data_IF_232737646921
#
_entry.id   IF_232737646921
#
_cell.length_a   1.000
_cell.length_b   1.000
_cell.length_c   1.000
_cell.angle_alpha   90.00
_cell.angle_beta   90.00
_cell.angle_gamma   90.00
#
_symmetry.space_group_name_H-M   'P 1'
#
loop_
_entity.id
_entity.type
_entity.pdbx_description
1 polymer ?
#
# COMPACT_ATOMS: atom_id res chain seq x y z
N UNK A 1 -5.54 5.31 32.99
CA UNK A 1 -5.75 3.95 32.30
C UNK A 1 -5.52 4.31 31.19
N UNK A 2 -4.71 2.88 30.81
CA UNK A 2 -5.12 2.99 29.78
C UNK A 2 -6.09 2.67 28.50
N UNK A 3 -6.46 3.65 27.57
CA UNK A 3 -7.93 3.24 27.02
C UNK A 3 -7.54 1.97 25.94
N UNK A 4 -8.01 1.29 26.25
CA UNK A 4 -8.17 0.02 24.90
C UNK A 4 -7.91 0.65 23.70
N UNK A 5 -7.02 0.00 22.52
CA UNK A 5 -6.83 0.59 21.37
C UNK A 5 -8.55 0.71 20.42
N UNK A 6 -8.15 1.60 19.67
CA UNK A 6 -9.17 1.95 19.32
C UNK A 6 -9.59 1.21 17.72
N UNK A 7 -9.41 0.27 17.65
CA UNK A 7 -9.65 -0.77 16.34
C UNK A 7 -10.89 -0.36 15.51
N UNK A 8 -11.72 0.28 15.98
CA UNK A 8 -13.20 0.65 15.86
C UNK A 8 -13.13 2.23 14.71
N UNK A 9 -12.29 2.88 15.60
CA UNK A 9 -11.69 3.86 14.57
C UNK A 9 -10.99 3.88 13.07
N UNK A 10 -10.13 2.50 13.12
CA UNK A 10 -9.74 1.81 11.81
C UNK A 10 -10.82 1.16 11.12
N UNK A 11 -11.35 0.47 11.42
CA UNK A 11 -12.49 -0.29 10.67
C UNK A 11 -13.29 1.07 9.98
N UNK A 12 -13.25 2.31 10.80
CA UNK A 12 -13.95 3.24 9.92
C UNK A 12 -13.39 3.94 8.74
N UNK A 13 -11.99 4.18 9.25
CA UNK A 13 -10.80 4.55 8.26
C UNK A 13 -11.38 3.37 6.92
N UNK A 14 -11.23 2.36 6.87
CA UNK A 14 -11.33 1.44 6.12
C UNK A 14 -12.45 1.67 4.73
N UNK A 15 -13.35 2.36 5.15
CA UNK A 15 -13.95 2.52 4.58
C UNK A 15 -14.20 4.00 3.87
N UNK A 16 -15.42 4.53 3.83
CA UNK A 16 -15.58 5.60 2.82
C UNK A 16 -14.18 6.89 3.40
N UNK A 17 -14.09 7.59 2.85
CA UNK A 17 -13.49 8.54 3.49
C UNK A 17 -13.64 10.14 3.94
N UNK A 18 -14.78 10.07 3.71
CA UNK A 18 -15.42 11.40 4.25
C UNK A 18 -15.73 11.67 5.64
N UNK A 19 -15.87 10.49 6.46
CA UNK A 19 -16.12 10.97 7.93
C UNK A 19 -14.78 11.15 8.86
N UNK A 20 -13.88 10.92 8.15
CA UNK A 20 -12.37 11.17 8.75
C UNK A 20 -11.92 12.19 7.75
N UNK A 21 -12.39 13.44 6.76
CA UNK A 21 -12.03 14.27 6.54
C UNK A 21 -11.52 15.22 6.69
N UNK A 22 -11.89 15.79 8.34
CA UNK A 22 -11.56 16.99 8.89
C UNK A 22 -10.14 16.45 9.63
N UNK A 23 -10.07 15.17 10.65
CA UNK A 23 -9.11 14.42 10.85
C UNK A 23 -8.35 14.64 10.17
N UNK A 24 -7.79 14.36 9.03
CA UNK A 24 -7.22 13.85 7.87
C UNK A 24 -6.47 15.25 7.59
N UNK A 25 -7.28 16.25 7.54
CA UNK A 25 -7.05 17.80 7.11
C UNK A 25 -6.10 18.26 8.39
N UNK A 26 -6.77 17.76 9.65
CA UNK A 26 -5.75 18.45 10.88
C UNK A 26 -4.11 17.42 10.79
N UNK A 27 -4.33 16.23 10.48
CA UNK A 27 -3.17 15.57 10.09
C UNK A 27 -2.08 16.07 9.33
N UNK A 28 -2.38 16.27 8.04
CA UNK A 28 -2.06 17.36 7.30
C UNK A 28 -1.02 18.81 7.73
N UNK A 29 -2.27 19.46 8.05
CA UNK A 29 -1.76 20.51 8.43
C UNK A 29 -0.85 20.93 9.49
N UNK A 30 -0.75 19.67 10.53
CA UNK A 30 0.02 19.47 11.34
C UNK A 30 1.79 19.16 10.93
N UNK A 31 1.17 18.17 10.01
CA UNK A 31 2.33 17.65 9.31
C UNK A 31 3.09 18.60 8.66
N UNK A 32 2.52 19.75 8.28
CA UNK A 32 2.72 21.17 7.35
C UNK A 32 3.85 21.99 8.39
N UNK A 33 2.53 22.17 9.19
CA UNK A 33 3.34 23.09 10.50
C UNK A 33 4.79 22.85 11.12
N UNK A 34 4.85 21.53 11.21
CA UNK A 34 6.06 20.64 12.52
C UNK A 34 6.77 20.21 11.85
N UNK A 35 6.65 19.57 10.98
CA UNK A 35 7.94 18.93 9.79
C UNK A 35 9.04 19.96 9.61
N UNK A 36 10.12 19.42 10.46
CA UNK A 36 11.41 19.97 10.00
C UNK A 36 12.20 19.31 8.95
N UNK A 37 12.25 19.48 7.37
CA UNK A 37 13.15 18.60 6.56
C UNK A 37 14.70 19.17 7.18
N UNK A 38 15.49 17.87 6.18
CA UNK A 38 16.54 17.52 6.94
C UNK A 38 17.61 18.26 5.88
N UNK A 39 18.02 19.39 6.77
CA UNK A 39 19.04 20.92 5.79
C UNK A 39 19.75 20.08 5.23
N UNK A 40 20.36 19.50 4.43
CA UNK A 40 21.10 18.69 3.91
C UNK A 40 21.10 19.14 2.54
N UNK A 41 22.26 19.18 1.46
CA UNK A 41 22.48 19.16 0.22
C UNK A 41 21.39 18.10 -0.62
N UNK A 42 21.35 18.29 -2.17
CA UNK A 42 20.58 17.45 -3.33
C UNK A 42 21.87 16.12 -3.43
N UNK A 43 22.97 16.76 -3.40
CA UNK A 43 24.15 15.53 -2.95
C UNK A 43 24.30 14.28 -2.25
N UNK A 44 23.17 14.97 -0.70
CA UNK A 44 23.31 13.71 -0.05
C UNK A 44 21.69 13.19 0.06
N UNK A 45 21.03 14.17 -0.24
CA UNK A 45 19.17 13.70 -0.76
C UNK A 45 18.51 14.52 -1.42
N UNK A 46 18.79 13.54 -2.78
CA UNK A 46 17.99 14.16 -4.08
C UNK A 46 16.46 14.53 -4.20
N UNK A 47 16.49 15.54 -4.80
CA UNK A 47 14.68 15.85 -5.13
C UNK A 47 13.63 14.75 -5.59
N UNK A 48 14.23 13.79 -5.81
CA UNK A 48 13.55 12.57 -6.50
C UNK A 48 13.28 12.15 -4.86
N UNK A 49 13.99 11.83 -4.62
CA UNK A 49 13.69 11.24 -2.60
C UNK A 49 12.65 11.92 -2.05
N UNK A 50 13.12 13.16 -2.16
CA UNK A 50 12.59 14.30 -0.90
C UNK A 50 10.79 14.38 -1.56
N UNK A 51 11.04 14.51 -2.77
CA UNK A 51 9.80 14.70 -3.36
C UNK A 51 8.71 13.28 -2.87
N UNK A 52 9.46 12.32 -2.98
CA UNK A 52 8.34 11.07 -2.08
C UNK A 52 8.66 10.97 -0.35
N UNK A 53 9.28 11.63 -0.07
CA UNK A 53 9.51 11.24 1.40
C UNK A 53 9.07 12.36 2.66
N UNK A 54 8.75 13.37 1.78
CA UNK A 54 8.55 14.95 2.24
C UNK A 54 7.48 15.38 1.36
N UNK A 55 6.32 14.42 0.73
CA UNK A 55 5.04 14.33 0.50
C UNK A 55 3.62 15.05 1.90
N UNK A 56 3.05 16.00 1.34
CA UNK A 56 2.09 16.15 3.13
C UNK A 56 1.60 14.97 3.64
N UNK A 57 0.91 13.73 3.06
CA UNK A 57 1.39 12.16 3.86
C UNK A 57 2.03 11.98 4.48
N UNK A 58 3.55 11.80 3.81
CA UNK A 58 4.72 11.36 4.83
C UNK A 58 4.90 12.37 5.81
N UNK A 59 5.17 13.65 5.33
CA UNK A 59 5.35 14.86 6.73
C UNK A 59 4.51 14.20 7.69
N UNK A 60 2.61 13.93 7.44
CA UNK A 60 2.30 13.79 8.75
C UNK A 60 2.68 12.45 9.42
N UNK A 61 2.86 11.44 8.47
CA UNK A 61 3.35 10.16 8.68
C UNK A 61 4.61 10.67 10.46
N UNK A 62 6.05 11.10 9.57
CA UNK A 62 6.98 11.22 10.55
C UNK A 62 6.93 12.37 11.70
N UNK A 63 5.90 13.26 11.82
CA UNK A 63 5.99 13.92 12.98
C UNK A 63 4.74 13.05 13.49
N UNK A 64 4.19 12.17 13.68
CA UNK A 64 3.07 11.38 14.23
C UNK A 64 4.35 10.18 15.04
N UNK A 65 5.58 9.62 13.93
CA UNK A 65 6.46 8.84 14.25
C UNK A 65 7.42 9.50 15.56
N UNK A 66 7.43 10.74 15.43
CA UNK A 66 8.03 11.53 16.16
C UNK A 66 7.71 11.40 17.32
N UNK A 67 6.45 11.56 17.63
CA UNK A 67 5.56 11.86 18.85
C UNK A 67 5.45 10.01 20.11
N UNK A 68 6.43 9.10 19.10
CA UNK A 68 6.32 8.47 19.96
C UNK A 68 7.80 7.87 20.78
N UNK A 69 8.74 8.60 20.15
CA UNK A 69 10.06 8.42 20.93
C UNK A 69 10.06 9.03 22.10
N UNK A 70 10.36 8.75 23.07
CA UNK A 70 10.81 9.89 24.33
C UNK A 70 11.73 10.22 24.47
N UNK A 71 12.22 11.76 24.92
CA UNK A 71 13.82 11.74 25.21
C UNK A 71 14.80 11.17 26.14
N UNK A 72 15.87 10.48 25.29
CA UNK A 72 17.07 9.37 26.07
C UNK A 72 16.50 7.91 25.70
N UNK A 73 15.43 7.69 24.87
CA UNK A 73 15.64 6.08 24.05
C UNK A 73 17.08 5.75 23.61
N UNK A 74 17.16 4.41 23.58
CA UNK A 74 18.00 3.71 22.82
C UNK A 74 16.98 3.10 21.65
N UNK A 75 17.04 3.60 20.46
CA UNK A 75 16.32 3.51 19.40
C UNK A 75 16.87 2.46 18.49
N UNK A 76 15.99 1.26 18.17
CA UNK A 76 16.61 0.56 16.93
C UNK A 76 15.65 0.29 15.30
N UNK A 77 15.98 0.69 14.49
CA UNK A 77 15.18 1.07 13.07
C UNK A 77 15.29 -0.09 12.42
N UNK A 78 13.97 -1.16 11.69
CA UNK A 78 14.15 -2.17 11.20
C UNK A 78 13.50 -1.95 9.82
N UNK A 79 14.44 -1.99 8.52
CA UNK A 79 14.03 -1.11 7.66
C UNK A 79 14.04 0.29 7.86
N UNK A 80 15.32 0.95 7.74
CA UNK A 80 15.68 2.20 7.58
C UNK A 80 15.54 3.24 6.26
N UNK A 81 15.26 2.31 5.15
CA UNK A 81 15.15 2.98 3.88
C UNK A 81 15.95 4.29 3.64
N UNK A 82 15.74 5.68 3.58
CA UNK A 82 16.04 6.85 3.24
C UNK A 82 16.87 7.45 4.44
N UNK A 83 16.27 6.93 5.81
CA UNK A 83 17.51 7.54 6.98
C UNK A 83 16.12 8.53 7.64
N UNK A 84 14.68 8.91 6.60
CA UNK A 84 14.09 9.95 7.24
C UNK A 84 13.10 9.77 8.81
N UNK A 85 12.89 8.37 8.92
CA UNK A 85 12.41 8.35 10.45
C UNK A 85 13.40 8.54 11.33
N UNK A 86 14.85 8.05 11.05
CA UNK A 86 15.88 8.50 12.09
C UNK A 86 16.17 9.89 12.34
N UNK A 87 16.43 10.48 11.30
CA UNK A 87 16.63 11.83 11.35
C UNK A 87 15.54 12.50 12.06
N UNK A 88 14.07 12.60 11.70
CA UNK A 88 12.66 12.98 12.64
C UNK A 88 13.17 11.87 14.65
N UNK A 89 13.72 10.80 14.63
CA UNK A 89 13.75 10.19 16.28
C UNK A 89 15.12 10.69 16.53
N UNK A 90 16.25 11.30 16.36
CA UNK A 90 17.11 11.60 16.34
C UNK A 90 16.61 13.26 16.89
N UNK A 91 16.05 13.95 15.62
CA UNK A 91 15.47 14.89 16.56
C UNK A 91 14.52 15.31 17.50
N UNK A 92 13.68 14.30 17.92
CA UNK A 92 12.86 14.36 18.99
C UNK A 92 13.49 13.82 20.22
N UNK A 93 14.70 13.45 19.94
CA UNK A 93 15.54 13.02 21.62
C UNK A 93 16.11 11.98 21.71
N UNK A 94 15.93 10.91 20.95
CA UNK A 94 16.34 9.38 21.01
C UNK A 94 17.84 10.04 21.30
N UNK A 95 18.63 9.16 22.42
CA UNK A 95 19.78 9.15 22.76
C UNK A 95 20.90 7.95 22.27
N UNK A 96 20.28 6.94 21.32
CA UNK A 96 21.00 6.41 20.46
C UNK A 96 20.40 5.82 19.50
N UNK A 97 21.07 5.44 18.12
CA UNK A 97 20.51 4.93 16.98
C UNK A 97 21.18 3.83 16.58
N UNK A 98 20.23 2.61 16.48
CA UNK A 98 20.70 1.32 15.52
C UNK A 98 20.04 1.26 14.47
N UNK A 99 19.94 0.85 13.51
CA UNK A 99 18.91 0.47 12.12
C UNK A 99 19.91 -0.76 11.72
N UNK A 100 18.65 -0.80 10.50
CA UNK A 100 19.23 -2.46 9.96
C UNK A 100 18.04 -2.12 8.75
N UNK A 101 18.55 -2.43 7.28
CA UNK A 101 18.06 -2.38 5.95
C UNK A 101 18.57 -3.89 5.19
N UNK A 102 17.44 -4.49 4.50
CA UNK A 102 17.63 -5.62 3.32
C UNK A 102 18.70 -5.12 2.52
N UNK A 103 18.72 -3.71 1.92
CA UNK A 103 19.36 -3.00 0.95
C UNK A 103 20.11 -2.61 1.71
N UNK A 104 21.83 -3.16 0.92
CA UNK A 104 22.72 -1.93 1.21
C UNK A 104 23.02 -0.82 0.63
N UNK A 105 22.23 -0.28 -0.08
CA UNK A 105 21.69 1.12 -0.49
C UNK A 105 20.93 1.71 0.37
N UNK A 106 20.39 1.46 1.52
CA UNK A 106 19.45 1.73 1.95
C UNK A 106 20.07 2.61 3.43
N UNK A 107 21.01 1.38 3.43
CA UNK A 107 22.38 1.83 4.77
C UNK A 107 23.00 2.88 4.19
N UNK A 108 23.39 2.59 3.55
CA UNK A 108 24.00 3.95 3.05
C UNK A 108 24.01 5.25 2.74
N UNK A 109 23.01 5.35 2.40
CA UNK A 109 21.39 6.30 1.77
C UNK A 109 21.61 6.99 3.61
N UNK A 110 20.98 6.15 4.96
CA UNK A 110 20.77 6.52 5.99
C UNK A 110 21.87 6.98 6.51
N UNK A 111 23.01 6.44 6.38
CA UNK A 111 24.61 6.77 7.10
C UNK A 111 24.95 8.13 6.69
N UNK A 112 24.82 8.21 5.56
CA UNK A 112 25.13 9.72 4.59
C UNK A 112 24.10 10.58 5.28
N UNK A 113 22.94 10.70 5.65
CA UNK A 113 21.96 11.81 5.77
C UNK A 113 22.45 11.80 7.48
N UNK A 114 22.85 10.81 7.90
CA UNK A 114 22.59 10.92 9.51
C UNK A 114 24.09 11.77 9.75
N UNK A 115 25.18 11.52 8.74
CA UNK A 115 26.63 11.97 9.30
C UNK A 115 26.57 13.57 8.42
N UNK A 116 25.64 13.51 7.40
CA UNK A 116 25.47 15.46 7.38
C UNK A 116 24.66 15.87 8.48
N UNK A 117 23.43 15.66 8.71
CA UNK A 117 23.08 16.24 10.07
C UNK A 117 23.78 15.98 11.53
N UNK A 118 24.52 15.89 11.28
CA UNK A 118 25.87 15.87 12.75
C UNK A 118 25.20 15.03 13.90
N UNK A 119 24.59 13.92 13.54
CA UNK A 119 24.69 12.73 14.17
C UNK A 119 25.48 11.73 14.85
N UNK A 120 26.72 11.65 14.41
CA UNK A 120 27.72 10.49 14.12
C UNK A 120 27.84 9.95 15.79
N UNK A 121 27.96 10.99 17.31
CA UNK A 121 27.73 10.58 18.37
C UNK A 121 26.78 9.40 18.50
N UNK A 122 25.29 9.60 18.08
CA UNK A 122 24.27 9.00 18.77
C UNK A 122 24.23 7.84 17.85
N UNK A 123 24.59 7.39 16.59
CA UNK A 123 24.43 6.24 15.68
C UNK A 123 25.68 5.43 16.15
N UNK A 124 25.10 4.39 16.76
CA UNK A 124 25.75 2.99 17.04
C UNK A 124 26.21 2.40 15.89
N UNK A 125 25.22 1.79 15.71
CA UNK A 125 25.62 0.93 14.06
C UNK A 125 24.16 1.04 12.65
N UNK A 126 24.53 0.79 11.51
CA UNK A 126 23.72 0.93 10.48
C UNK A 126 24.05 -0.45 9.82
N UNK A 127 23.24 -1.44 9.50
CA UNK A 127 23.77 -2.86 9.06
C UNK A 127 22.90 -3.13 8.11
N UNK A 128 23.50 -4.34 6.87
CA UNK A 128 22.63 -4.76 6.09
C UNK A 128 22.14 -6.18 6.74
N UNK A 129 20.91 -6.64 7.07
CA UNK A 129 20.29 -7.52 7.29
C UNK A 129 18.88 -7.19 6.97
N UNK A 130 18.46 -9.42 6.92
CA UNK A 130 17.65 -9.18 6.62
C UNK A 130 16.49 -9.31 7.76
N UNK A 131 15.19 -8.97 8.30
CA UNK A 131 14.07 -8.80 9.07
C UNK A 131 13.95 -10.55 9.56
N UNK A 132 14.12 -11.40 8.88
CA UNK A 132 13.65 -13.00 9.28
C UNK A 132 14.90 -13.55 9.84
N UNK A 133 15.81 -13.17 9.70
CA UNK A 133 17.12 -13.23 10.38
C UNK A 133 16.78 -12.84 12.29
N UNK A 134 16.23 -11.67 12.11
CA UNK A 134 16.40 -11.42 13.57
C UNK A 134 16.23 -12.16 14.50
N UNK A 135 17.64 -11.90 15.49
CA UNK A 135 17.79 -12.81 16.73
C UNK A 135 17.54 -11.56 17.98
N UNK A 136 17.07 -12.06 19.16
CA UNK A 136 16.98 -11.40 20.33
C UNK A 136 18.20 -10.34 20.78
N UNK A 137 19.53 -11.17 20.56
CA UNK A 137 20.63 -10.31 20.91
C UNK A 137 21.14 -9.13 19.42
N UNK A 138 19.93 -8.49 18.64
CA UNK A 138 19.73 -7.42 17.34
C UNK A 138 18.96 -6.54 18.51
N UNK A 139 18.20 -7.08 18.96
CA UNK A 139 16.88 -5.60 19.74
C UNK A 139 17.65 -5.45 21.41
N UNK A 140 18.89 -6.35 21.68
CA UNK A 140 18.57 -6.49 23.45
C UNK A 140 18.65 -4.76 24.19
N UNK A 141 19.65 -3.61 23.41
CA UNK A 141 19.39 -2.57 23.65
C UNK A 141 18.04 -1.44 23.46
N UNK A 142 17.44 -1.91 22.64
CA UNK A 142 16.46 -1.06 22.58
C UNK A 142 15.41 -0.95 23.55
N UNK A 143 14.99 0.13 23.79
CA UNK A 143 14.01 0.93 24.09
C UNK A 143 12.74 0.72 23.27
N UNK A 144 12.84 1.45 22.19
CA UNK A 144 12.00 1.23 21.08
C UNK A 144 12.05 0.90 19.78
N UNK A 145 11.53 0.13 19.21
CA UNK A 145 11.97 -0.70 17.98
C UNK A 145 10.44 0.18 17.00
N UNK A 146 11.24 0.40 15.36
CA UNK A 146 10.45 1.10 14.66
C UNK A 146 10.68 -0.14 13.33
N UNK A 147 9.36 0.06 12.62
CA UNK A 147 9.78 -0.88 11.57
C UNK A 147 8.62 -0.09 10.89
N UNK A 148 8.68 1.09 9.91
CA UNK A 148 8.05 1.96 9.43
C UNK A 148 7.92 1.72 7.90
N UNK A 149 6.54 0.82 7.04
CA UNK A 149 6.50 0.21 5.54
C UNK A 149 7.85 -0.64 5.28
N UNK A 150 7.73 -1.38 6.16
CA UNK A 150 8.57 -2.51 5.39
C UNK A 150 7.75 -4.17 5.19
N UNK A 151 6.65 -4.10 6.56
CA UNK A 151 5.86 -5.63 6.34
C UNK A 151 4.90 -5.38 5.22
N UNK A 152 4.99 -4.75 4.56
CA UNK A 152 4.11 -4.84 3.33
C UNK A 152 4.63 -5.35 2.20
N UNK A 153 5.84 -5.10 2.02
CA UNK A 153 6.96 -5.49 0.57
C UNK A 153 7.28 -6.47 1.03
N UNK A 154 7.25 -7.53 1.98
CA UNK A 154 7.91 -8.57 2.75
C UNK A 154 7.18 -10.35 1.82
N UNK A 155 7.02 -11.05 1.84
CA UNK A 155 6.23 -12.16 1.29
C UNK A 155 5.71 -12.46 1.97
N UNK A 156 6.05 -13.02 3.54
CA UNK A 156 4.88 -13.20 4.98
C UNK A 156 5.36 -12.12 5.92
N UNK A 157 3.85 -11.41 5.89
CA UNK A 157 4.16 -10.32 7.34
C UNK A 157 3.96 -11.20 8.27
N UNK A 158 3.27 -11.83 8.15
CA UNK A 158 2.70 -12.74 9.57
C UNK A 158 3.81 -13.70 10.31
N UNK A 159 5.23 -13.79 9.39
CA UNK A 159 6.13 -14.40 10.05
C UNK A 159 7.27 -12.85 10.42
N UNK A 160 7.16 -12.35 10.04
CA UNK A 160 7.65 -10.84 9.92
C UNK A 160 7.52 -10.18 11.09
N UNK A 161 6.53 -10.07 11.63
CA UNK A 161 5.91 -9.85 12.96
C UNK A 161 6.08 -10.29 14.18
N UNK A 162 5.89 -12.02 13.97
CA UNK A 162 6.44 -12.86 14.85
C UNK A 162 8.05 -13.09 15.02
N UNK A 163 8.57 -12.72 14.19
CA UNK A 163 10.12 -12.68 14.13
C UNK A 163 10.58 -11.27 15.00
N UNK A 164 9.54 -10.20 14.77
CA UNK A 164 9.86 -9.04 15.41
C UNK A 164 9.47 -9.10 17.07
N UNK A 165 8.25 -9.35 17.05
CA UNK A 165 7.98 -10.01 18.26
C UNK A 165 8.53 -10.77 19.18
N UNK A 166 8.93 -11.86 18.61
CA UNK A 166 9.95 -13.01 19.14
C UNK A 166 11.63 -12.30 19.61
N UNK A 167 12.03 -11.22 18.75
CA UNK A 167 13.24 -10.69 19.42
C UNK A 167 13.01 -9.36 19.98
N UNK A 168 12.37 -8.50 20.25
CA UNK A 168 11.59 -7.46 20.55
C UNK A 168 12.03 -7.81 22.47
N UNK A 169 12.79 -7.10 23.36
CA UNK A 169 12.86 -6.87 24.80
C UNK A 169 11.37 -6.83 25.19
N UNK A 170 11.12 -7.32 26.25
CA UNK A 170 9.76 -7.18 27.28
C UNK A 170 9.53 -6.24 27.99
N UNK A 171 10.31 -5.10 27.72
CA UNK A 171 10.60 -3.58 28.43
C UNK A 171 10.20 -3.14 27.53
N UNK A 172 10.46 -2.91 26.16
CA UNK A 172 10.46 -2.10 24.76
C UNK A 172 9.30 -2.20 24.22
N UNK A 173 8.94 -1.42 23.80
CA UNK A 173 8.15 -1.10 22.71
C UNK A 173 7.92 -1.09 20.89
N UNK A 174 7.60 -1.29 20.03
CA UNK A 174 6.94 -1.62 18.56
C UNK A 174 6.35 -0.77 18.70
N UNK A 175 7.18 0.03 17.39
CA UNK A 175 6.16 0.88 16.55
C UNK A 175 6.26 0.46 15.36
N UNK A 176 5.05 0.16 14.58
CA UNK A 176 5.02 -0.53 12.93
C UNK A 176 4.03 0.36 12.22
N UNK A 177 4.25 0.48 10.96
CA UNK A 177 3.29 1.04 10.03
C UNK A 177 2.50 0.25 9.18
N UNK A 178 1.25 -0.05 8.56
CA UNK A 178 0.87 -0.72 7.58
C UNK A 178 -0.07 0.73 6.46
N UNK A 179 -0.07 -0.10 5.13
CA UNK A 179 -1.18 0.58 3.98
C UNK A 179 -2.31 0.16 4.99
N UNK A 180 -3.23 1.40 4.93
CA UNK A 180 -4.75 1.25 5.37
C UNK A 180 -5.52 0.70 4.59
N UNK A 181 -6.62 -0.23 4.68
CA UNK A 181 -7.20 -0.88 3.47
C UNK A 181 -7.89 -0.23 2.73
N UNK A 182 -6.78 -0.80 1.20
CA UNK A 182 -7.46 -0.10 0.50
C UNK A 182 -6.58 1.28 -0.18
N UNK A 183 -5.98 1.97 0.57
CA UNK A 183 -4.63 2.87 0.32
C UNK A 183 -3.59 1.83 -0.13
N UNK A 184 -2.84 2.71 -0.86
CA UNK A 184 -1.78 2.07 -1.21
C UNK A 184 -1.51 0.70 -2.00
N UNK A 185 -2.78 0.00 -2.31
CA UNK A 185 -2.50 -1.09 -3.00
C UNK A 185 -2.32 -0.94 -4.80
N UNK A 186 -2.22 0.07 -4.89
CA UNK A 186 -1.21 0.88 -6.61
C UNK A 186 -0.25 0.45 -6.85
N UNK A 187 0.78 0.71 -5.47
CA UNK A 187 1.80 0.75 -5.22
C UNK A 187 2.48 -1.40 -5.41
N UNK A 188 2.88 -0.88 -6.82
CA UNK A 188 3.16 -2.55 -6.93
C UNK A 188 4.02 -3.32 -6.19
N UNK A 189 5.43 -2.40 -5.48
CA UNK A 189 6.11 -3.10 -4.24
C UNK A 189 5.15 -3.83 -2.59
N UNK A 190 3.94 -3.89 -2.99
CA UNK A 190 3.52 -3.99 -1.54
C UNK A 190 2.58 -4.77 -2.12
N UNK A 191 2.93 -6.57 -1.74
CA UNK A 191 2.34 -7.55 -1.63
C UNK A 191 1.70 -7.92 -0.65
N UNK A 192 1.48 -7.50 0.67
CA UNK A 192 0.15 -7.60 1.57
C UNK A 192 -1.26 -6.30 1.90
N UNK A 193 -2.11 -6.71 1.94
CA UNK A 193 -3.52 -6.16 2.20
C UNK A 193 -3.85 -6.13 3.75
N UNK A 194 -4.12 -4.91 4.59
CA UNK A 194 -4.18 -5.25 5.83
C UNK A 194 -5.96 -4.90 6.07
N UNK A 195 -6.25 -5.61 7.06
CA UNK A 195 -7.48 -5.31 7.35
C UNK A 195 -7.42 -5.02 8.97
N UNK A 196 -7.99 -4.43 9.78
CA UNK A 196 -8.09 -4.42 11.54
C UNK A 196 -8.01 -5.67 11.71
N UNK A 197 -9.09 -6.56 11.58
CA UNK A 197 -9.35 -7.89 12.14
C UNK A 197 -7.46 -8.72 12.25
N UNK A 198 -7.08 -8.27 10.51
CA UNK A 198 -5.45 -9.51 10.11
C UNK A 198 -4.50 -8.96 11.26
N UNK A 199 -4.55 -7.37 11.59
CA UNK A 199 -3.64 -6.79 12.57
C UNK A 199 -3.88 -7.42 13.56
N UNK A 200 -4.82 -7.54 13.92
CA UNK A 200 -5.45 -8.31 15.64
C UNK A 200 -4.53 -9.46 15.65
N UNK A 201 -5.11 -10.30 14.85
CA UNK A 201 -4.68 -11.49 14.48
C UNK A 201 -3.00 -11.70 14.49
N UNK A 202 -2.26 -10.93 13.85
CA UNK A 202 -0.67 -10.94 13.38
C UNK A 202 -0.35 -10.25 14.88
N UNK A 203 -0.82 -9.22 15.58
CA UNK A 203 -0.32 -9.26 17.13
C UNK A 203 -0.04 -10.42 17.80
N UNK A 204 -1.80 -11.34 18.28
CA UNK A 204 -1.63 -11.75 18.94
C UNK A 204 -0.58 -13.13 18.53
N UNK A 205 -0.70 -13.18 17.30
CA UNK A 205 0.44 -14.56 16.91
C UNK A 205 2.08 -14.35 17.26
N UNK A 206 2.25 -13.00 16.87
CA UNK A 206 3.32 -12.27 17.31
C UNK A 206 3.95 -12.21 19.32
N UNK A 207 2.94 -12.76 20.12
CA UNK A 207 2.71 -12.30 21.52
C UNK A 207 2.95 -11.05 21.65
N UNK A 208 2.13 -10.18 20.59
CA UNK A 208 2.36 -8.69 21.01
C UNK A 208 0.87 -8.18 21.70
N UNK A 209 0.42 -7.36 22.20
CA UNK A 209 -0.54 -6.26 22.85
C UNK A 209 -0.10 -5.04 22.13
N UNK A 210 -1.65 -4.69 21.70
CA UNK A 210 -1.69 -3.39 20.77
C UNK A 210 -2.07 -2.43 22.28
N UNK A 211 -1.04 -1.05 22.06
CA UNK A 211 -1.03 -0.18 23.28
C UNK A 211 -1.69 1.03 22.70
N UNK A 212 -1.87 1.19 21.50
CA UNK A 212 -2.16 2.05 20.77
C UNK A 212 -2.09 1.81 19.07
N UNK A 213 -3.62 2.53 18.46
CA UNK A 213 -3.62 2.02 16.69
C UNK A 213 -4.46 2.74 16.65
N UNK A 214 -3.61 3.72 15.46
CA UNK A 214 -5.11 4.57 14.93
C UNK A 214 -4.58 4.74 13.14
N UNK A 215 -5.82 4.79 12.36
CA UNK A 215 -5.40 5.54 11.07
C UNK A 215 -4.39 6.48 11.22
N UNK A 216 -3.85 6.87 9.95
CA UNK A 216 -2.96 8.46 9.96
C UNK A 216 -2.98 8.70 8.30
N UNK A 217 -3.79 9.72 8.13
CA UNK A 217 -3.43 11.13 6.98
C UNK A 217 -3.82 9.44 5.93
N UNK A 218 -5.13 8.94 6.01
CA UNK A 218 -6.11 8.21 5.00
C UNK A 218 -4.75 7.26 4.42
N UNK A 219 -4.01 6.68 4.90
CA UNK A 219 -2.79 5.93 4.20
C UNK A 219 -2.05 5.42 4.60
N UNK A 220 -1.95 5.10 6.29
CA UNK A 220 -1.67 4.02 7.16
C UNK A 220 -2.34 3.59 8.20
N UNK A 221 -2.28 2.23 8.51
CA UNK A 221 -2.17 2.61 10.11
C UNK A 221 -1.64 2.30 11.11
N UNK A 222 -0.93 3.26 12.05
CA UNK A 222 -0.04 3.25 12.99
C UNK A 222 -0.63 2.57 14.19
N UNK A 223 0.67 1.31 14.57
CA UNK A 223 0.25 0.46 15.55
C UNK A 223 1.31 0.63 16.23
N UNK A 224 0.86 0.87 18.16
CA UNK A 224 2.14 0.75 18.94
C UNK A 224 1.80 -0.26 19.68
N UNK A 225 3.03 -1.37 19.38
CA UNK A 225 2.40 -2.54 20.34
C UNK A 225 3.98 -2.99 21.26
N UNK A 226 3.71 -4.05 22.33
CA UNK A 226 4.67 -4.64 23.26
C UNK A 226 4.07 -5.36 23.57
N UNK A 227 4.44 -6.34 24.79
CA UNK A 227 4.78 -7.73 24.99
C UNK A 227 3.63 -7.38 26.28
N UNK A 228 2.66 -8.53 26.54
CA UNK A 228 1.78 -8.48 27.77
C UNK A 228 2.25 -8.25 28.98
N UNK A 229 2.00 -6.89 29.56
CA UNK A 229 2.30 -6.42 30.81
C UNK A 229 2.78 -4.56 30.73
N UNK A 230 3.33 -4.19 32.00
CA UNK A 230 3.29 -2.92 31.89
C UNK A 230 4.91 -2.51 31.86
N UNK A 231 5.28 -0.98 32.04
CA UNK A 231 6.47 -0.84 32.61
C UNK A 231 5.58 0.99 32.05
N UNK A 232 6.30 1.34 33.32
CA UNK A 232 6.60 3.23 33.40
C UNK A 232 6.84 3.77 32.05
N UNK A 233 7.93 3.42 31.21
CA UNK A 233 8.09 4.07 30.13
C UNK A 233 6.68 3.91 29.19
N UNK A 234 6.19 2.51 29.20
CA UNK A 234 5.19 2.24 28.33
C UNK A 234 3.73 3.31 28.48
N UNK A 235 3.60 3.44 29.76
CA UNK A 235 2.87 4.42 30.00
C UNK A 235 2.77 5.96 29.89
N UNK A 236 4.15 6.08 30.12
CA UNK A 236 4.70 7.76 29.54
C UNK A 236 4.62 8.01 28.04
N UNK A 237 4.82 6.73 26.93
CA UNK A 237 5.15 6.49 26.01
C UNK A 237 3.27 7.08 25.21
N UNK A 238 2.18 6.08 25.88
CA UNK A 238 0.91 6.11 25.46
C UNK A 238 0.44 7.46 25.76
N UNK A 239 0.61 8.12 27.14
CA UNK A 239 0.14 9.71 27.55
C UNK A 239 1.10 10.77 26.63
N UNK A 240 2.03 10.53 26.13
CA UNK A 240 2.17 11.79 25.33
C UNK A 240 2.12 11.13 23.68
N UNK A 241 1.84 10.11 23.40
CA UNK A 241 0.33 10.14 22.10
C UNK A 241 -0.65 10.74 22.29
N UNK A 242 -1.44 10.52 22.91
CA UNK A 242 -2.77 10.42 23.55
C UNK A 242 -2.96 12.10 23.75
N UNK A 243 -1.74 12.73 23.87
CA UNK A 243 -1.48 14.19 24.46
C UNK A 243 -1.09 14.94 23.32
N UNK A 244 -0.45 14.17 22.44
CA UNK A 244 -0.08 14.77 20.90
C UNK A 244 -1.64 14.68 19.83
N UNK A 245 -1.96 13.71 20.49
CA UNK A 245 -3.21 12.97 19.03
C UNK A 245 -4.80 14.23 19.67
N UNK A 246 -4.59 14.23 21.05
CA UNK A 246 -5.97 14.95 21.55
C UNK A 246 -6.58 16.38 20.80
N UNK A 247 -5.43 16.58 19.68
CA UNK A 247 -5.47 18.30 19.17
C UNK A 247 -6.81 17.70 17.57
N UNK A 248 -6.69 16.56 17.90
CA UNK A 248 -7.40 16.06 16.15
C UNK A 248 -9.01 16.56 16.33
N UNK A 249 -9.76 16.39 15.31
CA UNK A 249 -11.23 16.63 15.30
C UNK A 249 -11.36 15.74 16.01
N UNK A 250 -12.74 15.56 16.69
CA UNK A 250 -14.08 14.01 17.15
C UNK A 250 -14.23 13.88 15.31
N UNK A 251 -13.91 12.28 15.55
CA UNK A 251 -14.35 11.58 14.47
C UNK A 251 -15.98 11.06 14.45
N UNK A 252 -16.90 11.41 14.15
CA UNK A 252 -18.18 11.11 14.11
C UNK A 252 -18.79 10.02 14.09
N UNK A 253 -19.05 8.99 14.56
CA UNK A 253 -19.20 7.38 15.18
C UNK A 253 -20.33 6.74 14.56
N UNK A 254 -21.57 7.51 13.65
CA UNK A 254 -22.54 7.44 13.39
C UNK A 254 -23.10 5.81 12.85
N UNK A 255 -23.79 5.10 13.63
CA UNK A 255 -24.27 3.78 13.18
C UNK A 255 -23.00 2.87 13.36
N UNK A 256 -23.26 1.38 13.81
CA UNK A 256 -21.79 0.18 13.64
C UNK A 256 -21.74 -0.10 12.57
N UNK A 257 -20.45 0.79 12.10
CA UNK A 257 -19.85 0.07 10.79
C UNK A 257 -19.91 -1.20 10.35
N UNK A 258 -20.65 -1.35 9.26
CA UNK A 258 -21.00 -2.85 9.11
C UNK A 258 -19.58 -3.27 8.87
N UNK A 259 -19.94 -4.66 9.17
CA UNK A 259 -18.14 -5.33 9.27
C UNK A 259 -17.87 -5.76 8.37
N UNK A 260 -16.34 -5.28 8.24
CA UNK A 260 -15.86 -5.54 6.44
C UNK A 260 -15.78 -6.99 6.22
N UNK A 261 -16.20 -7.64 4.46
CA UNK A 261 -16.41 -8.70 4.75
C UNK A 261 -14.95 -9.14 4.38
N UNK A 262 -15.11 -10.64 4.72
CA UNK A 262 -13.32 -11.01 4.75
C UNK A 262 -12.79 -10.56 3.18
N UNK A 263 -11.41 -9.79 3.44
CA UNK A 263 -10.57 -9.31 2.36
C UNK A 263 -9.25 -10.14 1.88
N UNK A 264 -8.57 -9.81 0.77
CA UNK A 264 -8.27 -10.95 0.22
C UNK A 264 -6.37 -10.60 1.19
N UNK A 265 -5.56 -11.41 1.09
CA UNK A 265 -4.67 -10.78 2.25
C UNK A 265 -3.39 -10.45 1.49
N UNK A 266 -3.44 -10.69 0.02
CA UNK A 266 -1.70 -10.23 -0.98
C UNK A 266 -2.20 -10.48 -2.09
N UNK A 267 -1.62 -9.66 -3.12
CA UNK A 267 -0.94 -9.49 -3.97
C UNK A 267 -0.03 -10.47 -5.01
N UNK A 268 -0.02 -11.48 -5.58
CA UNK A 268 0.80 -12.97 -6.33
C UNK A 268 1.30 -11.83 -7.97
N UNK A 269 2.61 -11.37 -7.59
CA UNK A 269 2.63 -10.44 -8.59
C UNK A 269 3.34 -12.00 -10.09
N UNK A 270 2.78 -11.51 -11.13
CA UNK A 270 2.94 -12.98 -12.09
C UNK A 270 3.71 -11.71 -13.43
N UNK A 271 5.02 -12.63 -13.82
CA UNK A 271 5.60 -12.62 -14.80
C UNK A 271 4.51 -12.38 -16.20
N UNK A 272 4.05 -11.59 -17.09
CA UNK A 272 3.06 -11.78 -18.49
C UNK A 272 3.38 -12.52 -19.20
N UNK A 273 4.99 -12.62 -19.58
CA UNK A 273 5.51 -14.00 -20.52
C UNK A 273 4.98 -15.47 -19.72
N UNK A 274 4.68 -15.55 -18.76
CA UNK A 274 4.42 -17.00 -18.16
C UNK A 274 2.82 -17.21 -17.94
N UNK A 275 2.23 -16.18 -18.73
CA UNK A 275 0.65 -16.08 -19.03
C UNK A 275 0.53 -16.64 -20.55
N UNK A 276 -0.12 -17.27 -20.93
CA UNK A 276 -1.17 -18.03 -21.56
C UNK A 276 -2.64 -16.63 -22.70
N UNK A 277 -1.73 -15.74 -23.12
CA UNK A 277 -2.31 -14.63 -23.71
C UNK A 277 -3.09 -15.03 -25.33
N UNK A 278 -4.16 -14.32 -25.37
CA UNK A 278 -5.23 -14.82 -26.28
C UNK A 278 -5.64 -13.57 -26.78
N UNK A 279 -6.24 -13.29 -28.10
CA UNK A 279 -7.55 -12.11 -28.36
C UNK A 279 -8.95 -12.67 -28.11
N UNK A 280 -9.01 -11.57 -27.86
CA UNK A 280 -10.91 -11.58 -27.31
C UNK A 280 -11.34 -10.78 -28.24
N UNK A 281 -12.63 -10.54 -28.88
CA UNK A 281 -13.00 -9.57 -29.92
C UNK A 281 -15.07 -10.14 -30.21
N UNK A 282 -15.66 -9.56 -30.61
CA UNK A 282 -16.89 -9.38 -30.83
C UNK A 282 -16.99 -8.58 -32.01
N UNK A 283 -18.01 -9.36 -33.18
CA UNK A 283 -18.68 -9.71 -34.09
C UNK A 283 -18.16 -8.26 -35.38
N UNK A 284 -17.18 -6.71 -35.02
CA UNK A 284 -17.05 -6.05 -35.34
C UNK A 284 -15.94 -5.66 -35.31
N UNK A 285 -15.37 -6.34 -34.78
CA UNK A 285 -13.20 -5.88 -34.01
C UNK A 285 -12.64 -6.40 -34.82
N UNK A 286 -11.01 -6.20 -35.58
CA UNK A 286 -9.92 -7.16 -35.59
C UNK A 286 -9.40 -6.52 -34.70
N UNK A 287 -9.02 -7.94 -34.05
CA UNK A 287 -8.13 -7.64 -32.43
C UNK A 287 -6.34 -8.67 -33.33
N UNK A 288 -5.58 -7.48 -33.16
CA UNK A 288 -4.24 -8.21 -33.45
C UNK A 288 -3.78 -8.33 -31.56
N UNK A 289 -3.12 -9.25 -31.28
CA UNK A 289 -2.47 -9.55 -29.64
C UNK A 289 -0.71 -9.31 -30.25
N UNK A 290 -0.21 -8.51 -29.69
CA UNK A 290 1.63 -8.84 -29.14
C UNK A 290 1.68 -9.58 -28.44
N UNK A 291 2.42 -10.83 -27.80
CA UNK A 291 2.24 -11.91 -26.90
C UNK A 291 3.82 -10.96 -25.81
N UNK A 292 3.82 -10.94 -24.89
CA UNK A 292 4.78 -10.70 -23.94
C UNK A 292 5.57 -11.59 -24.32
N UNK A 293 7.20 -10.64 -24.43
CA UNK A 293 8.20 -11.51 -24.43
C UNK A 293 8.83 -11.82 -23.09
N UNK A 294 9.87 -13.01 -22.91
CA UNK A 294 10.29 -13.45 -22.03
C UNK A 294 10.55 -12.84 -20.73
N UNK A 295 11.95 -11.94 -21.17
CA UNK A 295 12.52 -11.33 -20.05
C UNK A 295 12.01 -10.32 -19.31
N UNK A 296 10.64 -9.59 -20.10
CA UNK A 296 9.94 -8.46 -18.94
C UNK A 296 8.79 -8.03 -20.04
N UNK A 297 7.85 -8.72 -20.65
CA UNK A 297 7.25 -8.71 -22.26
C UNK A 297 5.80 -8.05 -21.26
N UNK A 298 5.79 -6.82 -21.71
CA UNK A 298 4.21 -6.36 -21.86
C UNK A 298 3.38 -7.22 -22.96
N UNK A 299 1.84 -7.39 -22.39
CA UNK A 299 1.15 -7.97 -23.48
C UNK A 299 0.46 -6.50 -24.46
N UNK A 300 -0.09 -6.67 -25.00
CA UNK A 300 -0.86 -5.37 -26.38
C UNK A 300 -1.60 -6.42 -26.88
N UNK A 301 -2.64 -5.36 -27.35
CA UNK A 301 -3.55 -5.00 -28.07
C UNK A 301 -3.88 -4.26 -28.80
N UNK A 302 -4.03 -4.35 -30.69
CA UNK A 302 -4.61 -3.84 -31.30
C UNK A 302 -5.98 -3.75 -31.87
N UNK A 303 -6.76 -2.99 -31.36
CA UNK A 303 -8.40 -3.09 -31.75
C UNK A 303 -8.62 -2.06 -32.44
N UNK A 304 -9.61 -2.77 -33.95
CA UNK A 304 -9.63 -1.68 -35.11
C UNK A 304 -11.02 -2.31 -34.99
N UNK A 305 -12.21 -0.65 -34.74
CA UNK A 305 -13.80 -1.25 -34.97
C UNK A 305 -14.23 -0.53 -36.57
N UNK A 306 -14.82 -2.21 -37.06
CA UNK A 306 -15.59 -1.86 -38.45
C UNK A 306 -15.71 -0.37 -38.41
N UNK A 307 -15.95 0.14 -40.09
CA UNK A 307 -16.91 1.38 -40.05
C UNK A 307 -18.59 0.97 -39.85
N UNK A 308 -18.74 2.22 -39.41
CA UNK A 308 -20.63 2.59 -38.93
C UNK A 308 -20.75 3.44 -39.26
N UNK A 309 -21.82 3.97 -40.00
CA UNK A 309 -22.85 5.59 -40.61
C UNK A 309 -22.94 5.74 -38.67
N UNK A 310 -23.65 4.57 -38.08
CA UNK A 310 -24.19 4.66 -36.47
C UNK A 310 -23.35 4.60 -35.75
N UNK A 311 -23.44 6.09 -34.78
CA UNK A 311 -22.35 6.55 -33.66
C UNK A 311 -22.47 5.19 -32.76
N UNK A 312 -23.02 4.55 -32.65
CA UNK A 312 -23.58 3.58 -31.51
C UNK A 312 -22.97 2.50 -31.77
N UNK A 313 -23.07 2.03 -32.85
CA UNK A 313 -22.60 1.00 -33.30
C UNK A 313 -20.79 0.04 -32.97
N UNK A 314 -20.76 -0.04 -31.38
CA UNK A 314 -19.07 -0.37 -31.27
C UNK A 314 -18.68 -1.52 -31.42
N UNK A 315 -17.47 -1.64 -31.64
CA UNK A 315 -17.20 -2.85 -31.69
C UNK A 315 -16.18 -2.93 -30.03
N UNK A 316 -16.11 -4.11 -29.68
CA UNK A 316 -15.54 -4.87 -28.15
C UNK A 316 -14.15 -5.73 -29.00
N UNK A 317 -12.64 -5.72 -28.28
CA UNK A 317 -11.64 -6.47 -28.67
C UNK A 317 -10.91 -6.16 -27.23
N UNK A 318 -9.72 -7.14 -27.21
CA UNK A 318 -8.95 -6.46 -25.89
C UNK A 318 -7.83 -8.34 -25.97
N UNK A 319 -7.47 -8.34 -24.95
CA UNK A 319 -6.79 -9.68 -24.15
C UNK A 319 -7.37 -10.52 -23.28
N UNK A 320 -7.48 -11.28 -23.12
CA UNK A 320 -7.25 -12.83 -22.26
C UNK A 320 -6.23 -13.20 -22.17
N UNK A 321 -6.56 -12.81 -20.36
CA UNK A 321 -5.12 -14.17 -19.90
C UNK A 321 -5.64 -15.25 -18.63
N UNK A 322 -5.11 -16.86 -19.46
CA UNK A 322 -5.53 -17.75 -18.83
C UNK A 322 -5.23 -17.70 -17.24
N UNK A 323 -5.98 -18.51 -16.30
CA UNK A 323 -6.34 -19.04 -14.63
C UNK A 323 -6.24 -20.55 -14.89
N UNK A 324 -5.71 -21.31 -15.76
CA UNK A 324 -5.44 -22.87 -15.83
C UNK A 324 -4.99 -23.60 -14.91
N UNK A 325 -3.55 -23.00 -13.95
CA UNK A 325 -2.72 -23.18 -12.91
C UNK A 325 -2.93 -21.95 -12.06
N UNK A 326 -4.16 -21.57 -11.68
CA UNK A 326 -3.65 -20.50 -10.57
C UNK A 326 -4.56 -21.08 -9.64
N UNK A 327 -4.58 -21.20 -8.18
CA UNK A 327 -5.72 -20.84 -7.45
C UNK A 327 -6.60 -19.91 -7.49
N UNK A 328 -7.68 -20.26 -6.79
CA UNK A 328 -8.95 -19.04 -7.14
C UNK A 328 -8.63 -17.81 -6.46
N UNK A 329 -8.63 -17.13 -7.42
CA UNK A 329 -8.54 -15.62 -7.64
C UNK A 329 -9.46 -14.53 -7.13
N UNK A 330 -9.39 -13.87 -6.05
CA UNK A 330 -10.45 -12.99 -5.68
C UNK A 330 -10.17 -11.66 -6.29
N UNK A 331 -9.25 -11.13 -7.24
CA UNK A 331 -9.79 -10.43 -7.98
C UNK A 331 -8.28 -9.97 -9.02
N UNK A 332 -7.79 -8.87 -9.04
CA UNK A 332 -6.23 -8.45 -10.20
C UNK A 332 -5.89 -7.34 -9.66
N UNK A 333 -4.89 -7.10 -10.02
CA UNK A 333 -4.27 -5.73 -9.95
C UNK A 333 -3.28 -5.88 -11.36
N UNK A 334 -3.78 -5.10 -12.38
CA UNK A 334 -3.31 -4.41 -13.55
C UNK A 334 -2.63 -3.50 -13.58
N UNK A 335 -1.19 -3.10 -14.20
CA UNK A 335 -0.92 -1.83 -14.58
C UNK A 335 -0.96 -1.01 -16.29
N UNK A 336 -1.65 -0.68 -16.75
CA UNK A 336 -1.85 -0.47 -18.09
C UNK A 336 -1.80 0.36 -18.37
N UNK A 337 -2.32 0.69 -19.97
CA UNK A 337 -1.90 2.48 -20.99
C UNK A 337 -2.80 1.74 -22.11
N UNK A 338 -3.57 2.97 -22.65
CA UNK A 338 -4.77 3.45 -23.73
C UNK A 338 -3.64 4.72 -24.18
N UNK A 339 -3.64 4.36 -25.78
CA UNK A 339 -2.65 5.10 -26.43
C UNK A 339 -3.67 6.56 -26.61
N UNK A 340 -4.94 6.42 -27.35
CA UNK A 340 -5.78 7.08 -27.80
C UNK A 340 -7.63 6.45 -26.96
N UNK A 341 -7.26 7.57 -26.01
CA UNK A 341 -8.74 7.48 -25.04
C UNK A 341 -9.89 7.78 -25.90
N UNK A 342 -9.11 8.52 -26.38
CA UNK A 342 -10.46 10.12 -27.39
C UNK A 342 -11.45 8.47 -28.15
N UNK A 343 -10.96 7.84 -28.73
CA UNK A 343 -11.22 6.82 -29.76
C UNK A 343 -11.92 5.61 -29.00
N UNK A 344 -12.02 5.73 -27.39
CA UNK A 344 -12.61 4.92 -26.59
C UNK A 344 -13.41 5.11 -26.26
N UNK A 345 -14.50 4.24 -26.06
CA UNK A 345 -15.96 4.62 -24.93
C UNK A 345 -15.44 3.85 -23.71
N UNK A 346 -15.20 2.95 -23.41
CA UNK A 346 -15.07 2.06 -22.17
C UNK A 346 -13.29 1.19 -22.18
N UNK A 347 -13.25 1.04 -20.77
CA UNK A 347 -12.31 -0.17 -20.47
C UNK A 347 -13.34 -1.37 -19.67
N UNK A 348 -13.09 -2.21 -19.81
CA UNK A 348 -13.10 -3.77 -19.17
C UNK A 348 -12.35 -4.16 -18.74
N UNK A 349 -12.72 -4.52 -17.07
CA UNK A 349 -11.66 -5.99 -17.04
C UNK A 349 -13.00 -6.86 -16.88
N UNK A 350 -13.04 -7.96 -17.12
CA UNK A 350 -14.21 -9.18 -16.86
C UNK A 350 -13.67 -10.14 -16.22
N UNK A 351 -14.24 -11.41 -15.72
CA UNK A 351 -13.97 -12.47 -15.26
C UNK A 351 -15.13 -13.03 -16.01
N UNK A 352 -14.81 -13.83 -16.82
CA UNK A 352 -16.16 -14.70 -17.60
C UNK A 352 -16.42 -16.52 -16.44
N UNK A 353 -18.06 -16.10 -16.34
CA UNK A 353 -18.27 -17.38 -16.33
C UNK A 353 -18.06 -18.26 -14.67
N UNK A 354 -17.95 -17.04 -13.77
CA UNK A 354 -18.20 -17.60 -12.25
C UNK A 354 -19.29 -18.73 -11.95
N UNK A 355 -19.16 -19.51 -10.74
CA UNK A 355 -19.86 -20.26 -10.45
C UNK A 355 -21.16 -20.41 -11.04
N UNK A 356 -21.94 -18.78 -11.06
CA UNK A 356 -23.52 -18.72 -11.04
C UNK A 356 -23.95 -18.10 -12.45
N UNK A 357 -22.83 -18.46 -13.55
CA UNK A 357 -22.94 -18.15 -15.07
C UNK A 357 -23.00 -16.64 -15.23
N UNK A 358 -22.89 -15.95 -14.73
CA UNK A 358 -22.85 -14.67 -14.58
C UNK A 358 -21.53 -14.09 -14.79
N UNK A 359 -21.12 -12.92 -15.54
CA UNK A 359 -19.77 -12.42 -15.57
C UNK A 359 -19.56 -11.72 -14.76
N UNK A 360 -18.12 -10.99 -14.06
CA UNK A 360 -17.90 -10.12 -12.82
C UNK A 360 -17.33 -8.95 -13.84
N UNK A 361 -18.02 -7.62 -14.07
CA UNK A 361 -17.25 -6.85 -15.34
C UNK A 361 -17.26 -5.69 -14.48
N UNK A 362 -15.69 -4.82 -14.16
CA UNK A 362 -15.62 -3.65 -13.51
C UNK A 362 -15.55 -2.53 -14.88
N UNK A 363 -16.39 -1.53 -14.84
CA UNK A 363 -15.90 -0.74 -16.55
C UNK A 363 -15.76 0.55 -16.11
N UNK A 364 -14.63 0.97 -16.50
CA UNK A 364 -14.05 2.50 -16.97
C UNK A 364 -14.88 2.53 -18.16
N UNK A 365 -16.08 3.94 -17.81
CA UNK A 365 -16.32 4.41 -18.98
C UNK A 365 -15.92 6.16 -19.13
N UNK A 366 -15.38 6.04 -20.37
CA UNK A 366 -14.36 7.43 -20.71
C UNK A 366 -14.99 8.59 -20.40
N UNK A 367 -14.37 9.52 -19.32
CA UNK A 367 -14.81 10.72 -19.67
C UNK A 367 -13.86 12.02 -19.91
N UNK A 368 -14.21 13.51 -20.70
CA UNK A 368 -13.91 14.61 -21.29
C UNK A 368 -12.08 14.48 -20.43
N UNK A 369 -12.33 14.55 -18.97
CA UNK A 369 -10.93 14.71 -18.18
C UNK A 369 -10.08 13.41 -18.59
N UNK A 370 -10.62 12.19 -18.50
CA UNK A 370 -9.63 11.03 -18.56
C UNK A 370 -8.55 10.95 -19.94
N UNK A 371 -9.40 12.00 -21.29
CA UNK A 371 -8.45 11.88 -22.81
C UNK A 371 -7.39 12.84 -22.19
N UNK A 372 -7.58 13.87 -21.10
CA UNK A 372 -6.19 14.67 -21.47
C UNK A 372 -4.83 14.05 -20.89
N UNK A 373 -5.12 12.73 -20.35
CA UNK A 373 -3.82 11.99 -19.69
C UNK A 373 -3.72 10.80 -19.82
N UNK A 374 -2.82 10.75 -20.56
CA UNK A 374 -2.28 9.06 -21.14
C UNK A 374 -1.56 8.03 -20.43
N UNK A 375 -1.37 8.47 -19.05
CA UNK A 375 -0.45 7.74 -18.72
C UNK A 375 -0.27 6.45 -17.84
N UNK A 376 0.45 5.34 -17.92
CA UNK A 376 0.56 4.09 -17.32
C UNK A 376 -0.28 4.22 -15.75
N UNK A 377 -1.39 3.59 -15.17
CA UNK A 377 -2.04 3.10 -14.30
C UNK A 377 -2.03 1.98 -13.70
N UNK A 378 -2.37 2.08 -12.66
CA UNK A 378 -2.09 0.57 -11.74
C UNK A 378 -3.60 0.61 -11.01
N UNK A 379 -4.21 -0.58 -11.72
CA UNK A 379 -5.58 -0.56 -10.92
C UNK A 379 -6.09 -1.92 -10.25
N UNK A 380 -6.46 -2.23 -8.73
CA UNK A 380 -6.62 -3.33 -8.00
C UNK A 380 -8.29 -3.27 -7.81
N UNK A 381 -8.54 -4.22 -8.78
CA UNK A 381 -9.95 -4.51 -8.88
C UNK A 381 -10.68 -6.14 -8.06
N UNK A 382 -11.11 -6.45 -7.37
CA UNK A 382 -11.67 -6.95 -6.69
C UNK A 382 -13.09 -6.61 -6.12
N UNK A 383 -14.03 -7.89 -6.18
CA UNK A 383 -15.63 -7.16 -5.18
C UNK A 383 -15.58 -6.51 -4.28
N UNK A 384 -16.85 -5.79 -4.10
CA UNK A 384 -17.19 -5.26 -3.13
C UNK A 384 -16.67 -3.98 -2.77
N UNK A 385 -15.53 -3.54 -3.88
CA UNK A 385 -14.56 -2.34 -3.99
C UNK A 385 -14.58 -1.65 -5.04
N UNK A 386 -15.47 -0.05 -5.40
CA UNK A 386 -15.27 0.32 -6.61
C UNK A 386 -13.99 1.39 -6.60
N UNK A 387 -13.03 1.66 -7.48
CA UNK A 387 -12.22 2.15 -7.62
C UNK A 387 -11.73 3.24 -8.78
N UNK A 388 -11.87 4.34 -8.49
CA UNK A 388 -12.40 5.38 -9.54
C UNK A 388 -10.65 4.88 -10.57
N UNK A 389 -11.43 5.01 -11.79
CA UNK A 389 -12.40 5.19 -12.69
C UNK A 389 -13.29 3.71 -13.24
N UNK A 390 -13.16 2.78 -12.57
CA UNK A 390 -13.40 1.49 -12.96
C UNK A 390 -15.03 1.43 -11.48
N UNK A 391 -16.08 1.54 -12.82
CA UNK A 391 -17.57 1.20 -11.03
C UNK A 391 -17.21 -0.41 -11.45
N UNK A 392 -17.59 -0.67 -9.90
CA UNK A 392 -17.46 -2.25 -9.67
C UNK A 392 -19.00 -3.06 -10.16
N UNK A 393 -19.13 -4.05 -10.57
CA UNK A 393 -19.99 -4.83 -10.50
C UNK A 393 -20.83 -4.99 -9.17
N UNK A 394 -22.66 -4.73 -9.36
CA UNK A 394 -23.37 -5.12 -7.95
C UNK A 394 -23.09 -6.06 -7.40
N UNK A 395 -22.76 -7.12 -7.84
CA UNK A 395 -22.43 -8.36 -7.28
C UNK A 395 -21.45 -9.04 -8.26
N UNK A 396 -19.95 -9.68 -7.68
CA UNK A 396 -19.38 -10.52 -7.84
C UNK A 396 -18.45 -11.70 -6.79
N UNK A 397 -19.06 -13.18 -7.72
CA UNK A 397 -18.11 -14.41 -7.51
C UNK A 397 -17.31 -14.36 -8.37
N UNK A 398 -16.02 -14.81 -7.92
CA UNK A 398 -14.81 -14.72 -9.01
C UNK A 398 -14.64 -16.61 -9.11
N UNK A 399 -15.16 -17.29 -8.48
CA UNK A 399 -15.04 -18.56 -8.17
C UNK A 399 -15.42 -19.76 -9.26
N UNK A 400 -14.30 -20.46 -9.27
CA UNK A 400 -14.53 -21.36 -10.73
C UNK A 400 -14.21 -20.10 -12.69
N UNK A 401 -13.82 -18.90 -12.04
CA UNK A 401 -13.46 -17.88 -13.02
C UNK A 401 -11.53 -18.50 -13.44
N UNK A 402 -11.56 -18.55 -15.25
CA UNK A 402 -10.91 -19.85 -16.17
C UNK A 402 -10.00 -18.66 -16.74
N UNK A 403 -10.35 -17.27 -16.80
CA UNK A 403 -9.82 -16.26 -17.46
C UNK A 403 -9.84 -14.31 -16.83
N UNK A 404 -9.00 -13.51 -17.39
CA UNK A 404 -9.51 -12.39 -16.89
C UNK A 404 -9.49 -11.89 -18.20
N UNK A 405 -10.50 -11.35 -18.37
CA UNK A 405 -10.33 -10.42 -20.08
C UNK A 405 -10.08 -8.86 -19.56
N UNK A 406 -9.51 -8.60 -20.35
CA UNK A 406 -9.12 -6.77 -20.36
C UNK A 406 -9.42 -6.04 -22.32
N UNK A 407 -10.74 -5.29 -22.09
CA UNK A 407 -10.79 -5.00 -23.18
C UNK A 407 -11.35 -3.47 -23.61
N UNK A 408 -11.44 -3.08 -24.40
CA UNK A 408 -11.17 -2.07 -24.92
C UNK A 408 -12.70 -1.80 -25.58
N UNK A 409 -13.54 -0.80 -25.65
CA UNK A 409 -14.76 -0.67 -26.68
C UNK A 409 -14.66 0.50 -27.27
N UNK A 410 -14.46 0.30 -29.04
CA UNK A 410 -14.00 1.39 -30.21
C UNK A 410 -15.13 1.75 -30.64
N UNK A 411 -14.83 2.56 -30.88
CA UNK A 411 -15.78 4.00 -31.57
C UNK A 411 -15.82 3.54 -32.88
N UNK A 412 -16.71 3.23 -34.00
CA UNK A 412 -16.84 2.86 -34.95
C UNK A 412 -15.87 3.39 -35.93
N UNK A 413 -14.95 2.73 -36.87
CA UNK A 413 -13.83 3.32 -37.51
C UNK A 413 -12.73 3.61 -36.88
N UNK A 414 -12.66 3.70 -35.63
CA UNK A 414 -11.43 3.61 -35.21
C UNK A 414 -10.49 2.92 -34.48
N UNK A 415 -9.45 2.67 -34.19
CA UNK A 415 -8.00 2.30 -33.71
C UNK A 415 -7.71 2.35 -32.43
N UNK A 416 -7.60 1.38 -31.30
CA UNK A 416 -7.40 2.12 -30.63
C UNK A 416 -6.37 0.82 -29.67
N UNK A 417 -5.48 1.05 -28.92
CA UNK A 417 -4.12 0.26 -28.51
C UNK A 417 -4.02 0.37 -27.32
N UNK A 418 -4.21 -1.08 -26.39
CA UNK A 418 -4.20 -1.47 -25.29
C UNK A 418 -2.75 -2.09 -24.71
N UNK A 419 -2.06 -1.23 -23.68
CA UNK A 419 -0.70 -2.38 -23.47
C UNK A 419 -1.02 -2.52 -21.86
N UNK A 420 -0.57 -3.43 -21.68
CA UNK A 420 -1.04 -4.06 -20.56
C UNK A 420 1.08 -4.98 -19.56
N UNK A 421 0.99 -3.88 -18.82
CA UNK A 421 2.72 -4.05 -18.48
C UNK A 421 3.10 -5.15 -17.15
N UNK A 422 1.75 -5.01 -16.28
CA UNK A 422 2.49 -5.74 -15.59
C UNK A 422 0.70 -6.54 -15.06
N UNK A 423 0.68 -7.54 -14.04
CA UNK A 423 -0.60 -8.48 -13.41
C UNK A 423 -0.05 -8.95 -12.20
N UNK A 424 -1.33 -8.83 -11.62
CA UNK A 424 -0.79 -9.53 -10.48
C UNK A 424 -2.40 -10.53 -9.64
N UNK A 425 -2.37 -11.42 -9.36
CA UNK A 425 -3.33 -11.92 -8.87
C UNK A 425 -3.66 -11.61 -7.28
N UNK A 426 -4.99 -10.98 -6.99
CA UNK A 426 -5.19 -10.93 -5.57
C UNK A 426 -5.87 -11.88 -5.15
N UNK A 427 -5.51 -12.43 -3.82
CA UNK A 427 -5.75 -13.60 -3.06
C UNK A 427 -5.78 -13.72 -1.43
#
# INVERSE_FOLDING_TARGET
MPTSPDWDLVRRAEGPRAPLADRVASELERGRRDYAPPEVGSDVVSDKVRRVQEDAYNRARLERIADVVLPGEELVEVGCGAGFVAARALAAGAASYRAMDLEASCVRRTGRLLDALGHEDRVRSIVEKDLYTLEPGDLDDASLVICSEVVEHVPDPELALETLGRALPEDADLLFTVPLLGRLEQVWGHLSIFTAERLQSMLERAGLEALLVEPLADRWVLVVAGHPGGSQRRTARVEQLLAAGSRHPEVTRDEASPATPPQPTRFDNVPLGSLDVSAVSSSRAAVEVTPPTPDEGSAAATVTAAGSPLPWRRATGGLALSLADVDPVQGVRLELEVDSLADVAAVTVTFPGAASGRSATWTWTLSRRDVQSHRRRTFSLRPGRSITPFAAPRSADLTGARRVEVTLTVRPGRTAHLDLSRIAWIR
#
